data_IF_871719599896
#
_entry.id   IF_871719599896
#
_cell.length_a   1.000
_cell.length_b   1.000
_cell.length_c   1.000
_cell.angle_alpha   90.00
_cell.angle_beta   90.00
_cell.angle_gamma   90.00
#
_symmetry.space_group_name_H-M   'P 1'
#
loop_
_entity.id
_entity.type
_entity.pdbx_description
1 polymer ?
#
# COMPACT_ATOMS: atom_id res chain seq x y z
N UNK A 1 8.90 -16.32 -11.02
CA UNK A 1 8.54 -14.76 -11.56
C UNK A 1 9.99 -14.29 -10.29
N UNK A 2 9.93 -14.44 -9.10
CA UNK A 2 10.46 -13.59 -8.17
C UNK A 2 12.37 -14.57 -7.64
N UNK A 3 12.68 -14.63 -8.46
CA UNK A 3 13.78 -15.73 -8.21
C UNK A 3 15.22 -14.36 -7.93
N UNK A 4 14.92 -13.22 -8.65
CA UNK A 4 16.32 -11.98 -8.72
C UNK A 4 15.92 -11.33 -7.39
N UNK A 5 14.60 -11.31 -7.16
CA UNK A 5 14.64 -10.80 -5.31
C UNK A 5 15.32 -11.55 -4.21
N UNK A 6 15.03 -13.02 -4.54
CA UNK A 6 15.71 -13.54 -3.61
C UNK A 6 17.19 -13.83 -3.55
N UNK A 7 17.80 -13.63 -4.90
CA UNK A 7 19.28 -13.94 -4.96
C UNK A 7 20.14 -12.71 -4.59
N UNK A 8 19.33 -11.15 -4.88
CA UNK A 8 19.73 -9.97 -4.24
C UNK A 8 20.00 -9.95 -2.82
N UNK A 9 18.20 -10.50 -1.87
CA UNK A 9 18.51 -10.81 -0.34
C UNK A 9 19.56 -11.41 -0.10
N UNK A 10 20.13 -12.44 -0.69
CA UNK A 10 21.00 -13.75 -0.45
C UNK A 10 22.16 -12.82 -0.41
N UNK A 11 22.37 -11.74 -1.65
CA UNK A 11 23.86 -11.45 -1.59
C UNK A 11 23.96 -10.42 -0.25
N UNK A 12 22.90 -9.41 -0.23
CA UNK A 12 22.45 -8.02 1.18
C UNK A 12 23.32 -8.99 2.15
N UNK A 13 22.65 -10.50 2.89
CA UNK A 13 22.68 -11.22 4.01
C UNK A 13 24.01 -11.94 3.91
N UNK A 14 24.77 -12.18 2.81
CA UNK A 14 25.88 -12.87 2.71
C UNK A 14 27.08 -11.81 2.52
N UNK A 15 26.89 -10.65 2.27
CA UNK A 15 27.90 -9.70 1.51
C UNK A 15 28.58 -10.41 0.23
N UNK A 16 28.24 -11.18 -0.38
CA UNK A 16 28.93 -11.93 -1.72
C UNK A 16 28.24 -11.49 -3.02
N UNK A 17 28.81 -11.01 -3.33
CA UNK A 17 28.75 -9.68 -4.93
C UNK A 17 27.87 -11.01 -6.23
N UNK A 18 28.40 -12.27 -6.31
CA UNK A 18 28.08 -12.98 -7.01
C UNK A 18 26.59 -13.63 -7.02
N UNK A 19 25.88 -13.58 -5.87
CA UNK A 19 24.75 -13.62 -6.14
C UNK A 19 23.82 -12.25 -6.29
N UNK A 20 24.65 -11.02 -6.30
CA UNK A 20 23.70 -10.15 -7.11
C UNK A 20 24.09 -10.04 -8.27
N UNK A 21 24.78 -10.93 -9.07
CA UNK A 21 25.32 -11.00 -10.32
C UNK A 21 24.07 -11.84 -10.58
N UNK A 22 24.35 -12.81 -9.91
CA UNK A 22 22.62 -13.56 -10.47
C UNK A 22 21.64 -13.05 -10.54
N UNK A 23 21.16 -12.60 -9.29
CA UNK A 23 20.30 -11.87 -9.06
C UNK A 23 19.53 -10.97 -10.57
N UNK A 24 21.00 -10.15 -10.93
CA UNK A 24 20.71 -9.83 -12.39
C UNK A 24 20.46 -10.56 -13.91
N UNK A 25 21.40 -11.53 -13.58
CA UNK A 25 21.61 -12.30 -14.76
C UNK A 25 19.57 -12.83 -15.05
N UNK A 26 18.57 -13.58 -13.54
CA UNK A 26 17.73 -13.83 -13.70
C UNK A 26 16.58 -12.73 -13.59
N UNK A 27 17.17 -11.36 -13.76
CA UNK A 27 15.96 -10.46 -14.10
C UNK A 27 15.70 -10.37 -15.86
N UNK A 28 14.64 -10.81 -16.00
CA UNK A 28 13.84 -10.74 -17.26
C UNK A 28 13.45 -9.68 -18.03
N UNK A 29 14.64 -9.68 -18.80
CA UNK A 29 14.63 -8.45 -19.86
C UNK A 29 13.55 -8.03 -20.50
N UNK A 30 12.77 -9.13 -20.44
CA UNK A 30 11.37 -8.87 -22.02
C UNK A 30 10.48 -7.98 -21.09
N UNK A 31 10.80 -8.06 -19.61
CA UNK A 31 9.60 -6.62 -18.76
C UNK A 31 10.76 -6.00 -18.41
N UNK A 32 11.84 -5.71 -18.56
CA UNK A 32 12.64 -5.25 -17.95
C UNK A 32 13.02 -3.84 -18.69
N UNK A 33 13.21 -4.42 -20.06
CA UNK A 33 13.91 -3.68 -21.55
C UNK A 33 13.16 -2.60 -21.48
N UNK A 34 11.35 -2.68 -22.25
CA UNK A 34 10.40 -1.59 -22.07
C UNK A 34 10.09 -0.86 -20.93
N UNK A 35 10.49 -1.34 -19.58
CA UNK A 35 10.08 -0.37 -18.36
C UNK A 35 11.52 0.95 -18.80
N UNK A 36 12.37 0.33 -19.11
CA UNK A 36 13.44 1.50 -18.95
C UNK A 36 13.30 2.49 -19.78
N UNK A 37 12.69 1.81 -20.87
CA UNK A 37 12.35 2.83 -22.14
C UNK A 37 10.79 3.42 -21.74
N UNK A 38 10.43 3.18 -21.01
CA UNK A 38 8.73 4.04 -20.30
C UNK A 38 7.90 3.33 -20.99
N UNK A 39 7.88 2.37 -21.50
CA UNK A 39 7.17 1.19 -22.80
C UNK A 39 5.94 0.58 -21.65
N UNK A 40 4.66 0.72 -21.61
CA UNK A 40 3.78 -0.38 -21.54
C UNK A 40 3.58 -1.25 -22.10
N UNK A 41 4.36 -2.12 -21.99
CA UNK A 41 3.79 -3.49 -22.68
C UNK A 41 2.97 -4.86 -22.00
N UNK A 42 2.70 -4.03 -20.80
CA UNK A 42 1.88 -4.97 -19.56
C UNK A 42 0.36 -5.75 -20.70
N UNK A 43 -0.21 -5.37 -21.41
CA UNK A 43 -1.30 -5.97 -21.60
C UNK A 43 -1.20 -7.27 -21.94
N UNK A 44 -2.41 -8.28 -21.79
CA UNK A 44 -2.35 -9.50 -21.87
C UNK A 44 -0.80 -10.63 -21.54
N UNK A 45 -0.57 -9.88 -20.51
CA UNK A 45 0.58 -10.54 -19.97
C UNK A 45 0.23 -11.12 -18.44
N UNK A 46 0.28 -12.24 -17.78
CA UNK A 46 -0.08 -12.35 -16.54
C UNK A 46 0.34 -12.08 -15.57
N UNK A 47 -0.33 -11.11 -14.68
CA UNK A 47 -0.12 -10.06 -14.09
C UNK A 47 0.51 -10.46 -12.66
N UNK A 48 0.45 -10.87 -11.90
CA UNK A 48 1.14 -11.96 -11.04
C UNK A 48 2.56 -12.73 -11.06
N UNK A 49 2.70 -12.96 -12.75
CA UNK A 49 4.30 -13.31 -12.65
C UNK A 49 5.16 -12.25 -12.96
N UNK A 50 4.58 -10.84 -13.26
CA UNK A 50 5.38 -9.46 -13.78
C UNK A 50 5.61 -9.16 -12.43
N UNK A 51 4.63 -8.94 -11.30
CA UNK A 51 5.23 -7.98 -9.90
C UNK A 51 6.04 -8.36 -9.67
N UNK A 52 6.01 -10.02 -8.97
CA UNK A 52 7.49 -10.10 -8.67
C UNK A 52 9.05 -10.11 -8.80
N UNK A 53 8.41 -9.91 -10.28
CA UNK A 53 10.11 -9.65 -11.08
C UNK A 53 10.53 -8.27 -10.91
N UNK A 54 9.75 -7.59 -11.05
CA UNK A 54 9.92 -5.81 -10.91
C UNK A 54 10.19 -5.75 -9.02
N UNK A 55 9.65 -6.38 -8.18
CA UNK A 55 10.07 -5.91 -6.79
C UNK A 55 11.32 -6.93 -6.86
N UNK A 56 12.00 -7.48 -7.78
CA UNK A 56 13.39 -7.97 -7.79
C UNK A 56 14.06 -6.76 -8.55
N UNK A 57 13.72 -6.54 -9.18
CA UNK A 57 14.43 -4.93 -10.40
C UNK A 57 14.70 -3.93 -8.94
N UNK A 58 13.35 -3.47 -7.99
CA UNK A 58 13.28 -2.67 -7.32
C UNK A 58 14.65 -2.92 -6.06
N UNK A 59 14.60 -4.32 -5.60
CA UNK A 59 15.56 -4.89 -4.35
C UNK A 59 16.69 -4.46 -4.80
N UNK A 60 16.94 -5.03 -6.58
CA UNK A 60 18.90 -4.98 -7.14
C UNK A 60 18.92 -3.56 -7.35
N UNK A 61 18.16 -2.44 -7.60
CA UNK A 61 18.05 -1.18 -7.69
C UNK A 61 18.99 -0.76 -6.42
N UNK A 62 18.22 -0.86 -5.07
CA UNK A 62 18.17 0.08 -3.54
C UNK A 62 19.60 -0.89 -3.13
N UNK A 63 20.05 -2.31 -3.87
CA UNK A 63 21.62 -2.48 -3.14
C UNK A 63 22.72 -2.43 -3.56
N UNK A 64 22.52 -1.58 -4.95
CA UNK A 64 23.44 -0.83 -5.89
C UNK A 64 23.59 0.83 -6.24
N UNK A 65 21.81 0.98 -6.33
CA UNK A 65 22.38 2.56 -6.32
C UNK A 65 21.70 2.51 -7.82
N UNK A 66 21.21 2.12 -8.17
CA UNK A 66 20.74 1.91 -9.65
C UNK A 66 19.73 2.59 -10.17
N UNK A 67 19.91 3.68 -10.71
CA UNK A 67 18.69 4.87 -10.60
C UNK A 67 17.73 4.47 -11.88
N UNK A 68 18.37 3.42 -12.91
CA UNK A 68 17.76 3.19 -14.08
C UNK A 68 16.89 2.37 -13.61
N UNK A 69 16.93 0.94 -13.18
CA UNK A 69 16.02 0.28 -12.90
C UNK A 69 15.05 0.73 -11.46
N UNK A 70 15.81 1.48 -10.61
CA UNK A 70 14.61 1.94 -9.91
C UNK A 70 13.58 2.83 -10.76
N UNK A 71 13.86 3.78 -11.46
CA UNK A 71 12.95 4.19 -12.16
C UNK A 71 12.12 3.02 -12.90
N UNK A 72 12.24 2.12 -13.86
CA UNK A 72 11.63 1.35 -14.30
C UNK A 72 10.75 0.58 -13.29
N UNK A 73 10.99 0.24 -11.92
CA UNK A 73 10.18 -0.18 -11.07
C UNK A 73 8.99 1.05 -10.45
N UNK A 74 9.07 2.08 -10.38
CA UNK A 74 8.44 2.92 -10.16
C UNK A 74 7.56 3.53 -11.48
N UNK A 75 8.11 3.58 -13.18
CA UNK A 75 7.01 3.24 -14.13
C UNK A 75 6.11 2.08 -14.12
N UNK A 76 6.66 1.09 -13.98
CA UNK A 76 5.60 -0.08 -13.35
C UNK A 76 4.95 0.30 -12.51
N UNK A 77 4.82 0.53 -11.59
CA UNK A 77 4.01 0.80 -10.59
C UNK A 77 2.94 1.72 -10.66
N UNK A 78 3.50 3.05 -11.40
CA UNK A 78 2.70 4.06 -11.68
C UNK A 78 1.35 3.56 -12.80
N UNK A 79 2.08 2.52 -13.67
CA UNK A 79 1.37 1.95 -14.86
C UNK A 79 -0.02 1.07 -14.39
N UNK A 80 0.33 0.60 -13.36
CA UNK A 80 -0.57 -0.42 -12.70
C UNK A 80 -1.28 0.06 -12.01
N UNK A 81 -0.92 1.04 -10.76
CA UNK A 81 -1.94 1.69 -10.26
C UNK A 81 -2.68 2.66 -10.90
N UNK A 82 -2.09 3.72 -11.47
CA UNK A 82 -2.70 4.79 -11.89
C UNK A 82 -3.48 4.54 -12.99
N UNK A 83 -2.96 3.45 -13.97
CA UNK A 83 -3.79 3.21 -15.30
C UNK A 83 -4.60 1.74 -15.40
N UNK A 84 -4.29 1.21 -14.49
CA UNK A 84 -4.82 -0.42 -14.46
C UNK A 84 -5.71 -1.18 -13.26
N UNK A 85 -5.80 -0.14 -12.33
CA UNK A 85 -6.01 -0.20 -11.09
C UNK A 85 -7.67 0.16 -10.80
N UNK A 86 -8.93 -0.40 -10.29
CA UNK A 86 -9.58 0.20 -9.53
C UNK A 86 -10.40 0.80 -8.73
N UNK A 87 -10.96 1.68 -8.10
CA UNK A 87 -11.41 2.23 -7.06
C UNK A 87 -10.87 1.24 -5.98
N UNK A 88 -10.90 0.12 -5.36
CA UNK A 88 -10.60 -0.91 -4.72
C UNK A 88 -9.56 -1.02 -4.69
N UNK A 89 -8.39 -0.35 -6.04
CA UNK A 89 -6.79 -0.73 -5.45
C UNK A 89 -6.70 -2.32 -5.95
N UNK A 90 -7.19 -2.71 -6.52
CA UNK A 90 -7.10 -4.05 -7.83
C UNK A 90 -6.84 -4.03 -8.61
N UNK A 91 -6.01 -4.70 -9.51
CA UNK A 91 -5.79 -4.79 -10.79
C UNK A 91 -5.77 -6.38 -11.39
N UNK A 92 -6.02 -6.67 -12.58
CA UNK A 92 -5.87 -7.29 -13.57
C UNK A 92 -7.55 -7.96 -13.75
N UNK A 93 -7.68 -9.21 -14.84
CA UNK A 93 -8.58 -9.37 -15.00
C UNK A 93 -8.01 -10.74 -15.75
N UNK A 94 -8.89 -11.83 -15.30
CA UNK A 94 -8.43 -13.39 -14.91
C UNK A 94 -7.26 -13.55 -15.37
N UNK A 95 -6.19 -13.28 -13.99
CA UNK A 95 -5.26 -13.18 -13.90
C UNK A 95 -4.34 -12.37 -14.86
N UNK A 96 -4.73 -11.58 -15.69
CA UNK A 96 -4.02 -11.05 -16.80
C UNK A 96 -4.22 -9.51 -16.63
N UNK A 97 -3.27 -8.45 -17.25
CA UNK A 97 -3.26 -7.16 -17.49
C UNK A 97 -4.13 -6.70 -18.52
N UNK A 98 -5.66 -6.47 -18.57
CA UNK A 98 -6.07 -5.88 -19.49
C UNK A 98 -6.00 -4.35 -20.22
N UNK A 99 -6.45 -4.40 -21.48
CA UNK A 99 -5.68 -2.79 -22.33
C UNK A 99 -5.86 -1.62 -21.03
N UNK A 100 -5.24 -0.70 -21.06
CA UNK A 100 -5.16 0.89 -20.23
C UNK A 100 -6.73 1.28 -20.55
N UNK A 101 -6.69 1.38 -21.85
CA UNK A 101 -7.98 2.17 -22.55
C UNK A 101 -9.08 1.43 -22.03
N UNK A 102 -9.48 0.07 -21.58
CA UNK A 102 -10.66 -0.75 -21.99
C UNK A 102 -10.92 -1.34 -20.63
N UNK A 103 -11.80 -0.75 -19.67
CA UNK A 103 -12.40 -1.85 -18.33
C UNK A 103 -13.81 -2.35 -18.69
N UNK A 104 -14.06 -2.61 -20.05
CA UNK A 104 -15.44 -3.24 -19.75
C UNK A 104 -15.47 -4.70 -19.42
N UNK A 105 -14.03 -5.15 -19.54
CA UNK A 105 -13.81 -6.80 -19.04
C UNK A 105 -13.52 -6.92 -17.73
N UNK A 106 -13.37 -5.22 -16.66
CA UNK A 106 -12.99 -5.66 -15.45
C UNK A 106 -14.65 -6.18 -14.80
N UNK A 107 -15.34 -4.91 -15.88
CA UNK A 107 -17.09 -5.01 -15.36
C UNK A 107 -17.31 -6.00 -15.12
N UNK A 108 -17.50 -6.84 -16.45
CA UNK A 108 -18.01 -7.68 -16.96
C UNK A 108 -17.69 -9.55 -16.31
N UNK A 109 -16.50 -9.44 -16.55
CA UNK A 109 -15.86 -11.01 -15.99
C UNK A 109 -16.53 -11.02 -14.29
N UNK A 110 -16.83 -12.47 -14.01
CA UNK A 110 -16.43 -13.24 -12.70
C UNK A 110 -15.52 -13.14 -11.52
N UNK A 111 -14.29 -12.97 -12.85
CA UNK A 111 -13.25 -12.80 -12.12
C UNK A 111 -12.11 -11.48 -12.38
N UNK A 112 -12.47 -10.92 -11.64
CA UNK A 112 -11.61 -9.77 -11.80
C UNK A 112 -10.77 -9.36 -10.98
N UNK A 113 -10.34 -8.86 -10.13
CA UNK A 113 -8.76 -8.41 -9.50
C UNK A 113 -8.33 -9.64 -8.27
N UNK A 114 -7.30 -10.20 -8.97
CA UNK A 114 -6.92 -11.08 -8.07
C UNK A 114 -5.96 -10.67 -6.73
N UNK A 115 -6.67 -11.57 -5.26
CA UNK A 115 -5.67 -10.79 -4.45
C UNK A 115 -4.00 -11.10 -4.34
N UNK A 116 -3.34 -12.09 -5.14
CA UNK A 116 -2.06 -12.10 -5.15
C UNK A 116 -1.12 -10.77 -5.64
N UNK A 117 -1.83 -10.35 -6.59
CA UNK A 117 -1.80 -9.08 -7.60
C UNK A 117 -1.53 -7.91 -6.50
N UNK A 118 -2.65 -7.82 -5.80
CA UNK A 118 -2.72 -6.97 -4.79
C UNK A 118 -1.74 -7.20 -3.49
N UNK A 119 -1.48 -8.14 -3.06
CA UNK A 119 -0.41 -8.29 -2.30
C UNK A 119 0.99 -7.69 -2.51
N UNK A 120 1.11 -8.74 -4.11
CA UNK A 120 2.59 -8.02 -4.41
C UNK A 120 2.62 -6.72 -4.78
N UNK A 121 1.67 -5.75 -5.38
CA UNK A 121 1.54 -4.74 -5.17
C UNK A 121 1.84 -3.28 -4.05
N UNK A 122 1.34 -4.39 -3.23
CA UNK A 122 1.81 -3.29 -1.20
C UNK A 122 3.11 -3.35 -1.24
N UNK A 123 3.27 -5.10 -1.56
CA UNK A 123 5.21 -5.00 -1.49
C UNK A 123 6.11 -3.89 -2.08
N UNK A 124 5.84 -4.04 -3.38
CA UNK A 124 6.70 -2.88 -4.17
C UNK A 124 6.28 -1.58 -3.66
N UNK A 125 5.29 -1.09 -3.02
CA UNK A 125 4.75 0.22 -2.97
C UNK A 125 5.34 0.21 -1.51
N UNK A 126 5.10 -0.37 -0.59
CA UNK A 126 6.08 -0.55 0.28
C UNK A 126 8.00 -0.24 0.12
N UNK A 127 8.49 -0.78 -0.86
CA UNK A 127 10.17 -0.73 -1.42
C UNK A 127 10.01 0.64 -1.85
N UNK A 128 8.99 1.54 -2.37
CA UNK A 128 8.99 2.60 -3.01
C UNK A 128 9.02 3.75 -2.07
N UNK A 129 7.79 3.70 -1.19
CA UNK A 129 7.56 4.67 0.10
C UNK A 129 8.80 4.68 0.96
N UNK A 130 9.48 3.50 1.31
CA UNK A 130 10.63 3.32 2.19
C UNK A 130 12.13 3.51 1.29
N UNK A 131 12.11 3.93 -0.05
CA UNK A 131 12.95 4.91 -0.75
C UNK A 131 12.87 6.63 -0.97
N UNK A 132 11.42 7.08 -1.28
CA UNK A 132 11.31 8.08 -0.81
C UNK A 132 10.66 8.97 0.15
N UNK A 133 10.28 8.42 0.98
CA UNK A 133 9.10 8.95 2.05
C UNK A 133 7.98 9.72 1.34
N UNK A 134 7.41 9.20 0.01
CA UNK A 134 6.55 10.14 -0.82
C UNK A 134 4.89 9.19 -0.44
N UNK A 135 3.94 10.31 0.46
CA UNK A 135 2.76 9.91 0.57
C UNK A 135 2.03 9.68 -0.47
N UNK A 136 2.29 9.68 -1.67
CA UNK A 136 0.85 8.65 -2.97
C UNK A 136 1.48 7.66 -2.55
N UNK A 137 2.45 6.92 -2.44
CA UNK A 137 2.41 5.14 -2.05
C UNK A 137 1.61 5.07 -1.19
N UNK A 138 1.79 5.70 -0.16
CA UNK A 138 0.91 5.54 1.59
C UNK A 138 -0.85 5.80 1.04
N UNK A 139 -1.13 6.42 0.14
CA UNK A 139 -2.47 6.81 -0.06
C UNK A 139 -3.12 5.48 -0.91
N UNK A 140 -2.45 4.86 -2.06
CA UNK A 140 -2.55 4.07 -2.88
C UNK A 140 -2.98 2.47 -1.53
N UNK A 141 -1.92 2.12 -0.87
CA UNK A 141 -1.24 1.56 0.12
C UNK A 141 -2.71 1.60 0.99
N UNK A 142 -2.99 2.40 1.82
CA UNK A 142 -4.58 2.24 2.54
C UNK A 142 -5.91 2.00 1.36
N UNK A 143 -5.96 2.31 0.51
CA UNK A 143 -6.71 2.35 -0.64
C UNK A 143 -6.88 0.67 -0.78
N UNK A 144 -5.82 0.11 -0.84
CA UNK A 144 -5.94 -1.56 -1.47
C UNK A 144 -5.86 -1.71 -0.61
N UNK A 145 -5.48 -1.60 1.02
CA UNK A 145 -5.74 -2.30 2.04
C UNK A 145 -6.89 -2.08 2.88
N UNK A 146 -7.47 -1.19 2.81
CA UNK A 146 -9.07 -1.25 3.18
C UNK A 146 -9.85 -1.55 2.23
N UNK A 147 -9.97 -1.53 0.95
CA UNK A 147 -10.93 -2.03 0.26
C UNK A 147 -10.74 -3.29 -0.27
N UNK A 148 -9.65 -3.65 -0.78
CA UNK A 148 -9.51 -4.88 -1.42
C UNK A 148 -9.14 -6.11 -0.44
N UNK A 149 -8.11 -5.72 0.16
CA UNK A 149 -7.25 -6.83 0.95
C UNK A 149 -8.28 -7.49 2.64
N UNK A 150 -8.77 -6.09 3.30
CA UNK A 150 -9.53 -6.55 4.22
C UNK A 150 -10.78 -7.13 3.47
N UNK A 151 -11.24 -7.00 2.79
CA UNK A 151 -12.53 -7.60 1.71
C UNK A 151 -12.12 -9.37 1.71
N UNK A 152 -10.68 -9.65 1.57
CA UNK A 152 -10.56 -11.29 0.73
C UNK A 152 -10.30 -11.86 2.23
N UNK A 153 -11.16 -11.61 2.94
CA UNK A 153 -11.46 -12.87 4.23
C UNK A 153 -12.55 -13.02 4.60
N UNK A 154 -13.11 -14.41 4.90
CA UNK A 154 -14.03 -14.01 5.51
C UNK A 154 -14.60 -14.46 7.46
N UNK A 155 -14.90 -13.26 7.59
CA UNK A 155 -14.39 -13.10 9.21
C UNK A 155 -15.38 -14.37 9.88
N UNK A 156 -16.31 -15.09 9.45
CA UNK A 156 -17.45 -16.27 10.35
C UNK A 156 -16.35 -17.64 10.11
N UNK A 157 -15.50 -17.66 8.95
CA UNK A 157 -15.30 -19.20 8.46
C UNK A 157 -13.77 -19.36 8.18
N UNK A 158 -13.29 -18.24 7.96
CA UNK A 158 -11.52 -18.02 7.52
C UNK A 158 -10.82 -18.36 6.06
N UNK A 159 -11.98 -18.24 4.80
CA UNK A 159 -11.54 -18.98 3.93
C UNK A 159 -11.30 -17.21 3.41
N UNK A 160 -10.51 -17.72 2.40
CA UNK A 160 -9.51 -16.58 1.52
C UNK A 160 -10.64 -16.05 0.05
N UNK A 161 -10.27 -15.26 -0.36
CA UNK A 161 -10.84 -15.05 -2.04
C UNK A 161 -9.68 -14.99 -2.78
N UNK A 162 -10.03 -15.78 -3.87
CA UNK A 162 -8.64 -15.27 -4.86
C UNK A 162 -9.47 -14.23 -6.00
N UNK A 163 -10.74 -14.14 -6.72
CA UNK A 163 -10.89 -13.17 -7.20
C UNK A 163 -12.19 -12.48 -6.65
N UNK A 164 -11.67 -10.50 -6.86
CA UNK A 164 -13.05 -9.87 -6.22
C UNK A 164 -13.55 -9.36 -7.81
N UNK A 165 -14.62 -10.08 -7.99
CA UNK A 165 -14.84 -9.50 -9.48
C UNK A 165 -16.21 -8.62 -8.99
N UNK A 166 -16.07 -7.56 -10.02
CA UNK A 166 -16.69 -6.37 -9.94
C UNK A 166 -18.18 -6.15 -10.78
N UNK A 167 -18.50 -7.52 -11.41
CA UNK A 167 -19.55 -7.63 -12.05
C UNK A 167 -20.68 -7.44 -11.23
N UNK A 168 -21.34 -6.62 -11.83
CA UNK A 168 -23.24 -7.07 -10.77
C UNK A 168 -23.68 -8.32 -10.67
N UNK A 169 -24.43 -8.17 -9.35
CA UNK A 169 -25.38 -9.31 -8.99
C UNK A 169 -24.18 -10.74 -8.71
N UNK A 170 -22.98 -10.27 -9.19
CA UNK A 170 -21.89 -11.59 -8.47
C UNK A 170 -21.66 -11.98 -7.14
N UNK A 171 -21.08 -12.94 -6.74
CA UNK A 171 -20.88 -13.09 -5.38
C UNK A 171 -19.38 -13.49 -5.66
N UNK A 172 -18.55 -13.54 -4.41
CA UNK A 172 -17.29 -13.99 -4.24
C UNK A 172 -17.11 -15.04 -3.67
N UNK A 173 -16.40 -16.32 -3.63
CA UNK A 173 -15.98 -17.38 -3.79
C UNK A 173 -15.04 -17.69 -2.89
N UNK A 174 -15.24 -17.95 -1.54
CA UNK A 174 -14.37 -18.22 -0.30
C UNK A 174 -13.48 -19.87 -0.19
N UNK A 175 -12.10 -19.77 -0.49
CA UNK A 175 -11.47 -20.96 -0.09
C UNK A 175 -12.10 -22.31 1.00
N UNK A 176 -11.95 -23.24 0.87
CA UNK A 176 -12.23 -24.38 1.65
C UNK A 176 -10.81 -24.52 2.91
N UNK A 177 -10.68 -25.14 3.99
CA UNK A 177 -9.78 -25.51 4.29
C UNK A 177 -9.00 -26.78 4.19
N UNK A 178 -9.70 -27.63 3.49
CA UNK A 178 -9.30 -28.73 2.98
C UNK A 178 -9.00 -28.97 1.48
N UNK A 179 -9.87 -28.41 0.94
CA UNK A 179 -9.61 -28.69 -0.33
C UNK A 179 -9.52 -27.56 -1.54
N UNK A 180 -8.67 -26.46 -0.78
CA UNK A 180 -8.88 -25.22 -1.57
C UNK A 180 -7.40 -24.93 -1.31
N UNK A 181 -5.98 -24.99 -1.97
CA UNK A 181 -4.90 -24.75 -1.78
C UNK A 181 -3.73 -23.74 -3.04
N UNK A 182 -4.68 -23.03 -3.24
CA UNK A 182 -5.00 -21.88 -4.25
C UNK A 182 -3.42 -20.67 -4.19
N UNK A 183 -2.65 -19.90 -4.62
CA UNK A 183 -1.69 -19.39 -4.20
C UNK A 183 -2.47 -18.18 -3.79
N UNK A 184 -3.33 -17.69 -3.76
CA UNK A 184 -4.15 -16.65 -2.93
C UNK A 184 -4.57 -17.42 -1.79
N UNK A 185 -4.92 -18.57 -1.28
CA UNK A 185 -4.44 -19.31 -0.01
C UNK A 185 -3.40 -18.27 0.77
N UNK A 186 -1.97 -18.27 0.51
CA UNK A 186 -0.90 -18.35 0.89
C UNK A 186 -0.69 -16.79 0.79
N UNK A 187 -1.21 -15.88 -0.12
CA UNK A 187 -1.13 -14.65 -0.06
C UNK A 187 -2.01 -13.78 0.85
N UNK A 188 -3.06 -14.69 1.17
CA UNK A 188 -4.43 -14.12 1.83
C UNK A 188 -3.65 -14.41 3.55
N UNK A 189 -2.98 -15.54 3.40
CA UNK A 189 -2.09 -15.86 5.39
C UNK A 189 -1.36 -14.77 5.34
N UNK A 190 -0.49 -14.20 4.70
CA UNK A 190 0.40 -13.26 4.72
C UNK A 190 -0.25 -11.64 5.13
N UNK A 191 -1.30 -11.26 4.24
CA UNK A 191 -1.93 -10.08 3.81
C UNK A 191 -2.20 -9.56 5.30
N UNK A 192 -3.05 -10.83 5.65
CA UNK A 192 -3.86 -10.32 7.01
C UNK A 192 -3.05 -10.36 8.35
N UNK A 193 -1.66 -10.92 8.29
CA UNK A 193 -0.65 -11.05 9.37
C UNK A 193 0.01 -9.59 9.21
N UNK A 194 -0.01 -8.47 8.24
CA UNK A 194 0.74 -7.40 7.64
C UNK A 194 -0.04 -6.36 8.47
N UNK A 195 -0.88 -6.21 8.46
CA UNK A 195 -1.91 -4.64 8.47
C UNK A 195 -0.64 -3.89 9.83
N UNK A 196 0.25 -4.11 10.52
CA UNK A 196 0.83 -3.26 11.00
C UNK A 196 2.49 -3.13 10.53
N UNK A 197 2.67 -3.61 9.85
CA UNK A 197 3.76 -3.50 8.93
C UNK A 197 4.16 -1.57 7.92
N UNK A 198 2.81 -1.09 7.67
CA UNK A 198 3.14 0.16 7.45
C UNK A 198 2.46 1.51 8.49
N UNK A 199 1.72 0.98 9.58
CA UNK A 199 1.20 1.84 10.00
C UNK A 199 2.17 2.79 10.80
N UNK A 200 3.43 3.03 11.02
CA UNK A 200 4.32 4.18 11.33
C UNK A 200 5.69 3.68 10.05
N UNK A 201 6.53 4.87 9.95
CA UNK A 201 7.60 4.39 9.35
C UNK A 201 8.84 5.36 10.23
N UNK A 202 10.00 5.42 10.58
CA UNK A 202 10.67 6.43 11.38
C UNK A 202 12.48 6.34 10.37
N UNK A 203 13.10 7.60 10.63
CA UNK A 203 14.08 7.61 10.74
C UNK A 203 14.82 7.78 11.78
N UNK A 204 16.10 8.47 12.28
CA UNK A 204 16.54 8.81 13.66
C UNK A 204 15.92 9.60 14.05
N UNK A 205 15.29 10.21 14.18
CA UNK A 205 14.77 11.61 15.27
C UNK A 205 13.42 11.87 14.34
N UNK A 206 12.61 11.14 13.53
CA UNK A 206 10.97 11.25 12.94
C UNK A 206 10.73 9.95 12.85
N UNK A 207 9.47 9.86 13.37
CA UNK A 207 8.09 9.57 13.37
C UNK A 207 7.21 9.63 12.55
N UNK A 208 7.30 8.93 11.59
CA UNK A 208 5.99 8.95 10.58
C UNK A 208 4.67 8.02 10.67
N UNK A 209 3.45 8.82 10.93
CA UNK A 209 2.49 8.12 11.30
C UNK A 209 1.71 8.01 9.72
N UNK A 210 1.49 6.80 9.13
CA UNK A 210 1.21 6.75 7.87
C UNK A 210 -0.37 6.02 7.58
N UNK A 211 -0.99 5.03 8.59
CA UNK A 211 -2.18 4.52 8.32
C UNK A 211 -2.77 4.88 10.21
N UNK A 212 -4.15 5.33 10.01
CA UNK A 212 -5.19 5.67 11.31
C UNK A 212 -5.32 3.84 12.10
N UNK A 213 -4.66 3.47 12.38
CA UNK A 213 -5.11 1.95 12.80
C UNK A 213 -4.53 1.97 14.27
N UNK A 214 -5.49 1.50 15.41
CA UNK A 214 -5.46 1.57 16.97
C UNK A 214 -4.00 0.49 17.43
N UNK A 215 -3.02 0.80 17.57
CA UNK A 215 -2.07 -0.11 17.61
C UNK A 215 -0.92 0.63 18.72
N UNK A 216 -0.07 0.02 19.05
CA UNK A 216 1.21 0.39 20.26
C UNK A 216 2.33 0.16 19.57
N UNK A 217 3.03 0.69 19.31
CA UNK A 217 4.32 0.95 18.56
C UNK A 217 5.59 1.05 19.64
N UNK A 218 6.42 0.67 19.86
CA UNK A 218 7.50 -0.08 21.00
C UNK A 218 9.12 0.73 20.10
N UNK A 219 9.38 1.95 19.77
CA UNK A 219 10.60 2.75 19.02
C UNK A 219 11.84 3.38 20.14
N UNK A 220 12.45 1.85 20.46
CA UNK A 220 13.99 2.31 21.46
C UNK A 220 12.89 2.55 22.43
N UNK A 221 13.24 3.61 23.25
CA UNK A 221 12.99 3.58 25.07
C UNK A 221 11.02 4.68 24.85
N UNK A 222 10.70 4.88 23.64
CA UNK A 222 9.41 4.95 23.43
C UNK A 222 8.51 4.28 23.12
N UNK A 223 7.38 4.22 23.81
CA UNK A 223 5.88 3.72 23.67
C UNK A 223 5.04 4.55 23.20
N UNK A 224 4.79 4.54 21.80
CA UNK A 224 3.41 5.16 21.23
C UNK A 224 2.18 4.67 20.92
N UNK A 225 1.34 4.98 21.51
CA UNK A 225 -0.12 4.25 21.61
C UNK A 225 -1.01 5.06 20.74
N UNK A 226 -1.39 4.83 19.78
CA UNK A 226 -2.63 5.28 18.87
C UNK A 226 -3.84 4.55 18.75
N UNK A 227 -4.73 5.32 19.15
CA UNK A 227 -6.10 5.91 19.89
C UNK A 227 -7.09 6.45 18.77
N UNK A 228 -7.81 5.56 18.07
CA UNK A 228 -8.56 6.13 16.78
C UNK A 228 -9.66 5.24 16.77
N UNK A 229 -11.01 5.57 16.35
CA UNK A 229 -12.16 4.84 15.79
C UNK A 229 -12.18 4.87 14.05
N UNK A 230 -11.00 5.30 13.53
CA UNK A 230 -11.08 5.47 11.93
C UNK A 230 -11.45 4.21 11.05
N UNK A 231 -11.94 3.47 10.27
CA UNK A 231 -12.25 5.07 9.39
C UNK A 231 -14.14 5.29 9.59
N UNK A 232 -14.50 5.01 11.06
CA UNK A 232 -15.55 5.55 11.83
C UNK A 232 -15.80 7.12 12.19
N UNK A 233 -14.57 7.19 12.64
CA UNK A 233 -14.42 8.44 13.56
C UNK A 233 -13.38 8.75 12.96
N UNK A 234 -13.56 10.48 12.39
CA UNK A 234 -12.51 11.38 11.52
C UNK A 234 -11.48 12.05 12.23
N UNK A 235 -10.54 11.59 13.22
CA UNK A 235 -9.53 12.02 14.27
C UNK A 235 -8.57 10.46 14.69
N UNK A 236 -7.38 10.61 14.91
CA UNK A 236 -6.17 9.90 15.65
C UNK A 236 -5.78 10.67 16.58
N UNK A 237 -5.28 9.45 17.98
CA UNK A 237 -4.94 10.55 18.86
C UNK A 237 -3.53 9.79 19.05
N UNK A 238 -2.34 10.23 18.92
CA UNK A 238 -1.04 9.00 19.57
C UNK A 238 -1.06 9.89 21.29
N UNK A 239 -0.76 8.80 22.34
CA UNK A 239 -0.40 9.21 23.41
C UNK A 239 1.44 8.41 23.59
N UNK A 240 2.21 9.84 24.18
CA UNK A 240 3.68 9.23 24.24
C UNK A 240 3.98 8.61 25.72
N UNK A 241 4.71 7.37 25.76
CA UNK A 241 5.30 7.37 27.43
C UNK A 241 6.84 7.03 26.96
N UNK A 242 7.76 7.89 27.71
CA UNK A 242 8.93 8.51 27.40
C UNK A 242 9.82 8.46 28.82
N UNK A 243 10.00 7.37 29.39
CA UNK A 243 11.12 7.06 30.51
C UNK A 243 12.08 7.97 30.71
N UNK A 244 12.18 9.08 29.63
CA UNK A 244 12.74 10.95 30.08
C UNK A 244 12.64 11.12 28.64
N UNK A 245 12.66 12.52 29.20
CA UNK A 245 11.72 13.34 28.10
C UNK A 245 12.98 13.50 26.54
N UNK A 246 12.35 13.42 25.54
CA UNK A 246 13.09 12.79 24.06
C UNK A 246 12.76 13.78 23.17
N UNK A 247 13.94 14.74 22.44
CA UNK A 247 13.31 15.48 20.95
C UNK A 247 13.26 14.47 19.91
N UNK A 248 12.15 14.59 19.57
CA UNK A 248 11.64 13.58 17.89
C UNK A 248 10.92 14.60 17.46
N UNK A 249 10.75 14.37 16.17
CA UNK A 249 9.33 14.49 15.10
C UNK A 249 8.31 14.01 15.02
N UNK A 250 7.04 14.39 15.26
CA UNK A 250 6.17 13.41 15.07
C UNK A 250 5.25 13.54 13.77
N UNK A 251 5.24 13.25 12.56
CA UNK A 251 4.70 13.75 10.98
C UNK A 251 3.13 13.03 11.09
N UNK A 252 2.51 13.00 10.69
CA UNK A 252 1.22 12.45 10.35
C UNK A 252 1.08 12.85 9.02
N UNK A 253 0.93 11.59 7.99
CA UNK A 253 0.48 11.96 6.53
C UNK A 253 -0.92 12.81 6.50
N UNK A 254 -1.18 13.51 5.54
CA UNK A 254 -2.20 14.05 5.03
C UNK A 254 -2.75 13.11 3.87
N UNK A 255 -4.02 12.29 3.95
CA UNK A 255 -4.29 11.69 3.23
C UNK A 255 -4.43 12.19 2.00
N UNK A 256 -4.77 12.11 0.52
CA UNK A 256 -5.11 12.35 -0.77
C UNK A 256 -6.61 13.07 -0.57
N UNK A 257 -7.30 12.07 0.06
CA UNK A 257 -8.45 12.24 0.57
C UNK A 257 -9.28 12.94 1.45
N UNK A 258 -8.44 13.77 2.37
CA UNK A 258 -8.84 14.61 3.78
C UNK A 258 -8.17 16.30 3.26
N UNK A 259 -9.60 17.18 3.57
CA UNK A 259 -8.65 18.29 2.82
C UNK A 259 -7.87 18.65 4.15
N UNK A 260 -6.61 19.47 3.86
CA UNK A 260 -5.57 19.63 4.94
C UNK A 260 -6.41 21.28 5.48
N UNK A 261 -6.93 22.16 4.92
CA UNK A 261 -7.50 23.35 5.40
C UNK A 261 -8.45 23.25 6.89
N UNK A 262 -8.59 21.68 6.90
CA UNK A 262 -9.87 21.32 7.88
C UNK A 262 -9.35 20.39 8.67
N UNK A 263 -8.18 20.40 8.60
CA UNK A 263 -7.52 19.65 9.97
C UNK A 263 -7.15 20.45 11.20
N UNK A 264 -7.36 19.77 12.17
CA UNK A 264 -7.08 20.58 13.39
C UNK A 264 -5.98 19.70 14.23
N UNK A 265 -5.62 20.20 14.66
CA UNK A 265 -4.20 19.47 15.61
C UNK A 265 -3.99 20.04 17.01
N UNK A 266 -3.64 19.33 17.83
CA UNK A 266 -3.73 19.10 19.64
C UNK A 266 -2.68 18.93 20.05
N UNK A 267 -2.23 19.45 20.94
CA UNK A 267 -0.95 18.68 22.16
C UNK A 267 -1.72 18.89 23.03
N UNK A 268 -1.62 18.16 24.03
CA UNK A 268 -2.13 18.18 25.53
C UNK A 268 -3.09 18.96 25.23
N UNK A 269 -4.40 19.06 24.54
CA UNK A 269 -5.55 19.83 24.36
C UNK A 269 -5.36 21.31 24.02
N UNK A 270 -4.03 21.83 23.91
CA UNK A 270 -3.61 22.95 22.98
C UNK A 270 -3.35 22.93 21.31
N UNK A 271 -4.41 23.74 20.68
CA UNK A 271 -4.30 24.12 19.50
C UNK A 271 -2.84 24.19 19.00
N UNK A 272 -2.56 23.33 17.61
CA UNK A 272 -1.23 23.98 16.89
C UNK A 272 -1.61 24.59 15.80
N UNK A 273 -0.79 24.99 14.89
CA UNK A 273 -1.05 25.06 13.53
C UNK A 273 -0.62 24.12 12.84
N UNK A 274 -1.65 23.77 11.32
CA UNK A 274 -1.47 22.73 10.97
C UNK A 274 -0.76 23.27 9.61
N UNK A 275 -0.03 22.93 9.25
CA UNK A 275 1.02 23.25 7.69
C UNK A 275 1.44 21.70 7.55
N UNK A 276 1.12 21.46 6.38
CA UNK A 276 1.65 20.23 5.43
C UNK A 276 2.63 20.76 4.28
N UNK A 277 3.78 19.60 4.53
CA UNK A 277 4.66 19.82 3.96
C UNK A 277 5.33 18.19 3.28
N UNK A 278 5.51 18.28 1.92
CA UNK A 278 5.76 17.05 1.25
C UNK A 278 4.64 15.52 1.97
N UNK A 279 3.80 16.62 2.18
CA UNK A 279 2.20 15.45 2.69
C UNK A 279 1.87 14.87 3.90
N UNK A 280 2.92 16.04 4.88
CA UNK A 280 2.55 15.97 6.08
C UNK A 280 2.75 16.85 6.80
N UNK A 281 1.90 16.90 8.15
CA UNK A 281 1.70 17.64 9.28
C UNK A 281 2.66 17.09 10.40
N UNK A 282 3.55 18.13 10.84
CA UNK A 282 4.84 17.92 11.71
C UNK A 282 4.80 18.26 13.03
N UNK A 283 5.00 17.81 13.98
CA UNK A 283 4.87 18.28 15.39
C UNK A 283 6.52 18.19 15.59
N UNK A 284 7.43 19.06 15.78
CA UNK A 284 8.96 18.64 16.53
C UNK A 284 9.17 19.04 17.91
N UNK A 285 9.08 18.71 18.95
CA UNK A 285 9.49 19.07 20.13
C UNK A 285 9.76 17.58 21.29
N UNK A 286 10.15 18.17 22.77
CA UNK A 286 10.54 17.43 23.41
C UNK A 286 9.35 16.96 24.03
N UNK A 287 9.38 15.91 23.63
CA UNK A 287 8.65 14.73 24.55
C UNK A 287 8.44 14.34 26.17
N UNK A 288 7.71 14.58 26.47
CA UNK A 288 7.16 14.15 28.00
C UNK A 288 6.21 12.90 27.92
N UNK A 289 6.46 12.42 29.30
CA UNK A 289 5.93 11.13 29.38
C UNK A 289 4.35 11.50 29.70
N UNK A 290 3.11 10.55 28.80
CA UNK A 290 2.08 11.41 29.21
C UNK A 290 1.71 11.95 28.07
N UNK A 291 2.57 12.58 27.34
CA UNK A 291 2.05 13.97 26.27
C UNK A 291 1.09 12.88 25.21
N UNK A 292 0.14 13.63 25.04
CA UNK A 292 -0.67 13.40 23.41
C UNK A 292 -1.11 14.40 22.78
N UNK A 293 -0.68 13.73 21.50
CA UNK A 293 -1.15 14.36 20.28
C UNK A 293 -2.32 13.88 19.40
N UNK A 294 -3.27 14.95 19.35
CA UNK A 294 -4.59 14.89 18.57
C UNK A 294 -4.86 15.37 16.98
N UNK A 295 -4.90 14.60 16.12
CA UNK A 295 -5.08 15.30 14.99
C UNK A 295 -6.74 14.73 14.23
N UNK A 296 -7.16 15.59 13.54
CA UNK A 296 -8.72 15.24 12.84
C UNK A 296 -8.21 15.13 12.05
N UNK A 297 -9.18 14.40 10.78
CA UNK A 297 -9.14 14.02 9.29
C UNK A 297 -9.95 13.55 8.90
N UNK A 298 -10.76 15.43 8.64
CA UNK A 298 -11.72 15.56 7.88
C UNK A 298 -12.43 14.49 6.74
N UNK A 299 -13.24 13.76 5.96
CA UNK A 299 -13.63 12.93 5.40
C UNK A 299 -14.76 13.37 4.24
N UNK A 300 -14.94 13.29 3.45
CA UNK A 300 -16.09 14.17 2.35
C UNK A 300 -16.51 12.67 1.61
N UNK A 301 -17.51 12.99 0.54
CA UNK A 301 -18.10 12.07 -0.44
C UNK A 301 -17.32 12.28 -1.36
N UNK A 302 -16.76 11.52 -1.94
CA UNK A 302 -15.88 12.04 -3.33
C UNK A 302 -16.41 10.62 -4.55
N UNK A 303 -16.43 10.94 -5.85
CA UNK A 303 -16.50 10.08 -6.64
C UNK A 303 -14.79 9.84 -7.43
N UNK A 304 -14.50 8.48 -7.52
CA UNK A 304 -13.97 7.91 -8.22
C UNK A 304 -14.09 7.29 -9.64
N UNK A 305 -13.63 7.53 -10.75
CA UNK A 305 -13.60 7.00 -12.23
C UNK A 305 -12.65 5.92 -12.37
N UNK A 306 -13.24 5.54 -13.47
CA UNK A 306 -12.41 4.26 -13.63
C UNK A 306 -11.20 5.51 -14.97
N UNK A 307 -10.19 4.57 -15.30
CA UNK A 307 -8.68 5.53 -15.86
C UNK A 307 -9.17 5.37 -17.31
N UNK A 308 -10.12 4.59 -17.55
CA UNK A 308 -10.50 4.88 -19.28
C UNK A 308 -11.29 5.79 -19.73
N UNK A 309 -11.88 6.46 -19.17
CA UNK A 309 -12.38 7.71 -19.14
C UNK A 309 -14.14 7.32 -19.00
N UNK A 310 -14.35 5.73 -18.87
CA UNK A 310 -15.85 5.52 -18.83
C UNK A 310 -16.68 6.15 -17.93
N UNK A 311 -18.32 5.76 -18.35
CA UNK A 311 -19.36 6.73 -17.29
C UNK A 311 -19.88 5.35 -15.79
N UNK A 312 -18.40 5.53 -15.63
CA UNK A 312 -19.00 3.97 -14.31
C UNK A 312 -17.97 4.79 -13.16
N UNK A 313 -18.70 5.50 -12.09
CA UNK A 313 -18.48 5.66 -10.76
C UNK A 313 -18.49 4.69 -9.81
N UNK A 314 -17.67 4.90 -8.87
CA UNK A 314 -17.42 4.83 -7.88
C UNK A 314 -17.65 5.34 -6.30
N UNK A 315 -18.33 5.57 -5.47
CA UNK A 315 -18.53 6.31 -4.24
C UNK A 315 -17.55 6.12 -3.28
N UNK A 316 -17.11 6.98 -2.97
CA UNK A 316 -15.89 7.19 -2.04
C UNK A 316 -16.25 8.09 -0.50
N UNK A 317 -15.86 7.42 1.12
CA UNK A 317 -16.44 8.27 2.02
C UNK A 317 -14.48 8.05 2.85
N UNK A 318 -14.10 9.21 2.99
CA UNK A 318 -12.39 8.96 3.64
C UNK A 318 -11.98 8.11 2.79
N UNK A 319 -11.11 6.81 2.94
CA UNK A 319 -10.74 5.77 2.45
C UNK A 319 -11.45 4.69 1.64
N UNK A 320 -12.52 4.97 1.96
CA UNK A 320 -13.32 3.75 1.98
C UNK A 320 -14.63 3.82 0.63
N UNK A 321 -14.68 2.82 -0.11
CA UNK A 321 -15.47 2.43 -1.34
C UNK A 321 -16.70 1.93 -0.53
N UNK A 322 -18.02 2.87 -0.70
CA UNK A 322 -19.33 2.91 -0.35
C UNK A 322 -20.04 1.44 -1.34
N UNK A 323 -20.40 0.96 -0.82
CA UNK A 323 -21.26 -0.23 -1.73
C UNK A 323 -22.25 -0.09 -0.97
N UNK A 324 -23.45 -0.43 -2.34
CA UNK A 324 -25.35 -0.84 -1.83
C UNK A 324 -25.37 -2.37 -1.49
N UNK A 325 -26.32 -2.72 -0.60
CA UNK A 325 -27.01 -3.88 -0.50
C UNK A 325 -27.81 -4.14 -1.62
#
# INVERSE_FOLDING_TARGET
>A
GGLNEVFADVADLTGKDNYLQLARRFSHREILDPLLEHEDRLTGKHANTQIPKVIGYKRIADLQGDEGWDDAARFFWETVVERRSISIGGNSVREHFHPSEDFSSMLTSEQGPETCNTYNMLRLTKMLYQTSADVHYMDKYERALYNHILSTIDPVQGGFVYFTPMRSGHYRVYSQPQTSFWCCVGSGMENHAKYGEMIYGHSEDELYVNLFIPSVLQWGKVRVEQLTGFPYEEATTLRLSCGKAKEFTVKFRVPEWSDASRMELTVNGTAQPVSASGGYVAVSRKWADGDEVRLTLPMSLRVSTLPDGSDNYSFMYGPVVLASR
#
